data_IF_720730587717
#
_entry.id   IF_720730587717
#
_cell.length_a   1.000
_cell.length_b   1.000
_cell.length_c   1.000
_cell.angle_alpha   90.00
_cell.angle_beta   90.00
_cell.angle_gamma   90.00
#
_symmetry.space_group_name_H-M   'P 1'
#
loop_
_entity.id
_entity.type
_entity.pdbx_description
1 polymer ?
#
# COMPACT_ATOMS: atom_id res chain seq x y z
N UNK A 1 12.64 5.25 15.32
CA UNK A 1 11.81 5.48 16.19
C UNK A 1 11.55 4.71 17.64
N UNK A 2 12.37 5.30 18.59
CA UNK A 2 12.55 4.23 20.03
C UNK A 2 11.31 4.64 21.42
N UNK A 3 10.54 3.92 21.47
CA UNK A 3 9.79 4.17 22.67
C UNK A 3 10.72 3.48 24.28
N UNK A 4 10.98 4.27 24.85
CA UNK A 4 11.78 4.10 26.13
C UNK A 4 10.90 3.33 27.14
N UNK A 5 9.45 4.03 27.53
CA UNK A 5 8.33 3.18 28.41
C UNK A 5 8.43 1.78 28.00
N UNK A 6 7.38 1.64 26.66
CA UNK A 6 7.33 0.03 26.45
C UNK A 6 8.55 -0.76 26.18
N UNK A 7 9.55 0.01 25.95
CA UNK A 7 10.72 -0.75 26.13
C UNK A 7 11.24 -1.27 27.47
N UNK A 8 11.16 -0.19 28.44
CA UNK A 8 10.98 -0.58 29.73
C UNK A 8 10.29 -1.40 30.33
N UNK A 9 8.81 -1.16 29.90
CA UNK A 9 7.68 -2.25 30.47
C UNK A 9 8.49 -3.79 29.89
N UNK A 10 8.36 -3.54 28.74
CA UNK A 10 8.61 -5.43 28.28
C UNK A 10 9.70 -5.77 28.20
N UNK A 11 10.80 -4.96 29.12
CA UNK A 11 12.12 -5.67 29.46
C UNK A 11 12.31 -5.70 30.81
N UNK A 12 11.43 -5.25 31.77
CA UNK A 12 11.43 -5.36 33.12
C UNK A 12 10.32 -4.89 34.25
N UNK A 13 9.33 -4.97 33.78
CA UNK A 13 8.27 -5.33 34.32
C UNK A 13 7.61 -6.54 34.43
N UNK A 14 7.38 -7.37 35.87
CA UNK A 14 7.10 -8.57 35.63
C UNK A 14 5.52 -9.25 34.91
N UNK A 15 4.46 -8.19 34.44
CA UNK A 15 3.12 -8.33 33.93
C UNK A 15 3.57 -8.55 32.77
N UNK A 16 4.85 -8.34 31.88
CA UNK A 16 5.34 -8.27 30.00
C UNK A 16 4.75 -9.99 30.30
N UNK A 17 5.68 -10.76 30.83
CA UNK A 17 5.35 -12.20 30.36
C UNK A 17 3.66 -12.60 30.96
N UNK A 18 2.96 -11.77 30.98
CA UNK A 18 1.29 -12.09 31.57
C UNK A 18 0.52 -11.85 29.86
N UNK A 19 1.28 -11.09 29.31
CA UNK A 19 0.62 -10.62 27.91
C UNK A 19 0.56 -12.07 27.04
N UNK A 20 -0.32 -12.17 26.73
CA UNK A 20 -0.48 -13.02 25.52
C UNK A 20 -0.57 -12.38 23.98
N UNK A 21 -1.27 -11.41 23.78
CA UNK A 21 -1.56 -10.57 23.06
C UNK A 21 -1.56 -8.61 23.14
N UNK A 22 -1.44 -7.71 21.80
CA UNK A 22 -1.17 -6.85 22.43
C UNK A 22 -2.70 -6.01 20.76
N UNK A 23 -2.60 -5.11 21.40
CA UNK A 23 -3.08 -3.88 20.68
C UNK A 23 -2.69 -3.02 20.48
N UNK A 24 -1.95 -2.27 19.29
CA UNK A 24 -1.64 -1.00 19.18
C UNK A 24 -2.19 0.13 18.76
N UNK A 25 -2.92 1.40 18.98
CA UNK A 25 -3.22 2.40 18.66
C UNK A 25 -2.44 3.57 18.54
N UNK A 26 -1.98 3.62 16.75
CA UNK A 26 -1.17 4.82 16.67
C UNK A 26 -1.87 6.01 15.78
N UNK A 27 -1.34 6.70 15.39
CA UNK A 27 -1.83 8.17 14.72
C UNK A 27 -0.96 9.13 14.45
N UNK A 28 -1.11 9.26 12.84
CA UNK A 28 0.05 10.27 11.77
C UNK A 28 -1.22 11.07 11.88
N UNK A 29 -2.42 11.52 12.27
CA UNK A 29 -3.62 12.23 11.75
C UNK A 29 -4.50 12.78 12.92
N UNK A 30 -5.63 12.67 12.33
CA UNK A 30 -6.06 13.49 13.88
C UNK A 30 -7.58 12.92 13.76
N UNK A 31 -7.59 11.52 12.67
CA UNK A 31 -8.84 10.67 12.73
C UNK A 31 -9.02 9.68 11.36
N UNK A 32 -10.27 10.07 10.66
CA UNK A 32 -10.77 9.02 9.70
C UNK A 32 -10.58 7.40 10.26
N UNK A 33 -10.96 6.81 9.97
CA UNK A 33 -10.88 5.09 10.14
C UNK A 33 -9.72 4.80 10.93
N UNK A 34 -9.32 3.82 11.55
CA UNK A 34 -8.49 3.48 11.90
C UNK A 34 -8.50 1.94 10.95
N UNK A 35 -7.12 2.04 10.51
CA UNK A 35 -6.80 1.32 9.70
C UNK A 35 -5.38 0.18 9.86
N UNK A 36 -5.58 -1.16 9.78
CA UNK A 36 -4.44 -2.35 10.29
C UNK A 36 -3.35 -1.92 9.34
N UNK A 37 -2.57 -1.93 9.96
CA UNK A 37 -1.10 -1.49 9.34
C UNK A 37 -0.40 -2.48 9.54
N UNK A 38 0.10 -3.35 10.18
CA UNK A 38 0.73 -4.46 10.53
C UNK A 38 -0.10 -5.62 11.80
N UNK A 39 0.35 -6.87 11.34
CA UNK A 39 0.08 -8.47 11.85
C UNK A 39 1.04 -8.82 12.56
N UNK A 40 1.41 -9.16 13.66
CA UNK A 40 2.42 -10.17 13.63
C UNK A 40 2.97 -10.58 15.25
N UNK A 41 4.44 -11.20 15.17
CA UNK A 41 4.74 -11.84 14.21
C UNK A 41 4.38 -13.01 14.00
N UNK A 42 4.42 -13.82 12.76
CA UNK A 42 4.03 -14.92 12.27
C UNK A 42 2.20 -15.75 12.75
N UNK A 43 1.44 -14.65 12.75
CA UNK A 43 0.54 -14.99 13.57
C UNK A 43 -0.58 -14.44 12.81
N UNK A 44 -1.26 -14.76 11.49
CA UNK A 44 -2.48 -14.52 10.78
C UNK A 44 -3.76 -14.95 11.33
N UNK A 45 -3.96 -15.54 12.42
CA UNK A 45 -5.36 -15.88 13.20
C UNK A 45 -5.70 -15.12 13.82
N UNK A 46 -5.13 -13.89 14.16
CA UNK A 46 -6.11 -12.26 14.15
C UNK A 46 -6.72 -12.16 12.93
N UNK A 47 -6.86 -11.95 11.63
CA UNK A 47 -7.42 -11.76 10.81
C UNK A 47 -8.60 -12.43 10.65
N UNK A 48 -8.86 -13.40 11.50
CA UNK A 48 -10.01 -14.21 11.36
C UNK A 48 -11.03 -13.60 12.50
N UNK A 49 -10.55 -13.04 13.50
CA UNK A 49 -11.10 -12.01 14.02
C UNK A 49 -11.50 -10.73 13.83
N UNK A 50 -10.58 -10.08 13.06
CA UNK A 50 -10.45 -8.89 12.21
C UNK A 50 -11.60 -8.68 11.42
N UNK A 51 -11.75 -10.01 10.50
CA UNK A 51 -12.58 -10.15 9.44
C UNK A 51 -14.21 -10.10 10.35
N UNK A 52 -14.80 -10.25 11.29
CA UNK A 52 -15.95 -9.98 11.86
C UNK A 52 -15.97 -8.51 12.19
N UNK A 53 -15.23 -7.97 12.45
CA UNK A 53 -15.19 -6.14 13.29
C UNK A 53 -16.54 -5.55 12.10
N UNK A 54 -17.52 -5.06 12.14
CA UNK A 54 -18.44 -4.21 11.53
C UNK A 54 -17.87 -3.39 9.97
N UNK A 55 -16.57 -2.79 10.19
CA UNK A 55 -16.08 -1.74 9.45
C UNK A 55 -14.60 -1.87 9.52
N UNK A 56 -14.37 -3.38 8.80
CA UNK A 56 -12.97 -3.15 8.70
C UNK A 56 -12.44 -2.28 7.32
N UNK A 57 -10.83 -2.18 7.71
CA UNK A 57 -9.90 -1.45 7.02
C UNK A 57 -8.41 -1.18 7.07
N UNK A 58 -7.85 -1.67 6.01
CA UNK A 58 -6.72 -2.34 6.13
C UNK A 58 -5.65 -2.28 4.77
N UNK A 59 -4.73 -2.11 4.80
CA UNK A 59 -3.47 -1.51 3.59
C UNK A 59 -2.49 -1.88 3.48
N UNK A 60 -2.66 -2.70 2.59
CA UNK A 60 -1.08 -3.92 2.15
C UNK A 60 0.09 -3.12 2.03
N UNK A 61 -0.21 -2.01 1.40
CA UNK A 61 1.20 -0.83 0.76
C UNK A 61 1.64 -0.69 2.30
N UNK A 62 1.25 0.19 3.43
CA UNK A 62 1.32 0.48 3.94
C UNK A 62 2.57 -0.46 4.93
N UNK A 63 2.05 -2.00 5.08
CA UNK A 63 2.43 -2.29 6.28
C UNK A 63 3.87 -3.05 4.96
N UNK A 64 4.33 -3.12 3.77
CA UNK A 64 5.10 -2.74 2.92
C UNK A 64 6.07 -1.95 3.43
N UNK A 65 5.34 -0.32 3.12
CA UNK A 65 6.74 0.51 3.43
C UNK A 65 7.02 0.41 4.89
N UNK A 66 6.04 0.27 5.77
CA UNK A 66 6.94 0.27 6.90
C UNK A 66 7.65 -1.11 7.31
N UNK A 67 7.80 -2.47 6.30
CA UNK A 67 8.86 -3.41 6.45
C UNK A 67 9.93 -2.89 5.92
N UNK A 68 10.02 -2.19 4.64
CA UNK A 68 11.03 -1.54 4.25
C UNK A 68 11.44 -0.72 4.88
N UNK A 69 11.54 -0.01 6.06
CA UNK A 69 11.64 1.13 7.14
C UNK A 69 11.81 2.33 6.37
N UNK A 70 10.56 2.30 5.17
CA UNK A 70 10.32 3.97 4.52
C UNK A 70 9.69 4.86 5.56
N UNK A 71 8.51 4.35 6.52
CA UNK A 71 8.01 4.71 7.30
C UNK A 71 8.07 5.23 8.99
N UNK A 72 8.80 5.90 9.58
CA UNK A 72 8.88 5.55 10.37
C UNK A 72 8.34 5.68 11.61
N UNK A 73 7.25 4.67 11.69
CA UNK A 73 6.30 4.80 12.76
C UNK A 73 6.39 3.56 13.59
N UNK A 74 5.33 3.27 14.48
CA UNK A 74 5.18 1.93 15.06
C UNK A 74 6.11 1.82 16.30
N UNK A 75 6.64 2.52 16.73
CA UNK A 75 8.04 2.47 18.12
C UNK A 75 7.75 1.27 18.97
N UNK A 76 6.37 1.89 19.38
CA UNK A 76 5.97 0.55 20.52
C UNK A 76 5.39 -0.62 20.02
N UNK A 77 5.04 -0.89 19.04
CA UNK A 77 4.45 -2.43 18.09
C UNK A 77 6.07 -2.89 18.10
N UNK A 78 6.85 -2.35 17.91
CA UNK A 78 8.55 -3.25 17.63
C UNK A 78 9.14 -3.02 18.63
N UNK A 79 9.09 -2.19 19.94
CA UNK A 79 9.31 -2.90 21.42
C UNK A 79 8.72 -3.81 21.64
N UNK A 80 6.93 -4.22 21.81
CA UNK A 80 6.38 -5.17 21.97
C UNK A 80 6.94 -6.34 21.35
N UNK A 81 7.11 -6.32 20.10
CA UNK A 81 7.24 -7.65 19.04
C UNK A 81 8.80 -7.97 19.19
N UNK A 82 9.76 -7.27 19.18
CA UNK A 82 11.40 -7.40 18.88
C UNK A 82 11.73 -7.56 20.63
N UNK A 83 11.56 -6.96 21.23
CA UNK A 83 12.03 -7.37 22.88
C UNK A 83 10.93 -8.04 23.85
N UNK A 84 9.69 -7.30 23.26
CA UNK A 84 8.70 -8.52 23.87
C UNK A 84 7.84 -10.09 23.72
N UNK A 85 8.99 -10.46 22.85
CA UNK A 85 8.27 -11.13 21.91
C UNK A 85 6.87 -11.72 21.80
N UNK A 86 6.12 -10.22 21.55
CA UNK A 86 5.14 -10.30 21.71
C UNK A 86 4.14 -10.21 20.96
N UNK A 87 2.86 -10.87 20.27
CA UNK A 87 1.79 -10.58 19.34
C UNK A 87 1.09 -9.73 19.28
N UNK A 88 0.59 -9.09 18.24
CA UNK A 88 -0.37 -7.94 18.24
C UNK A 88 0.06 -7.55 16.91
N UNK A 89 -1.01 -6.30 16.90
CA UNK A 89 -1.00 -5.55 15.79
C UNK A 89 -1.11 -4.30 15.74
N UNK A 90 -1.32 -3.33 14.91
CA UNK A 90 -1.16 -1.79 14.83
C UNK A 90 -2.10 -1.42 13.79
N UNK A 91 -2.75 -0.31 14.57
CA UNK A 91 -4.01 0.16 14.09
C UNK A 91 -3.29 2.18 13.79
N UNK A 92 -3.58 2.32 12.90
CA UNK A 92 -3.04 3.79 12.39
C UNK A 92 -3.97 4.71 12.01
N UNK A 93 -4.28 6.07 12.35
CA UNK A 93 -5.44 6.99 12.06
C UNK A 93 -4.33 7.67 11.20
N UNK A 94 -4.90 8.00 9.72
CA UNK A 94 -3.63 9.18 8.75
C UNK A 94 -4.70 9.94 8.69
N UNK A 95 -6.19 10.45 8.66
CA UNK A 95 -6.81 11.54 7.72
C UNK A 95 -6.29 12.82 8.76
N UNK A 96 -6.03 13.48 8.05
CA UNK A 96 -5.55 14.68 8.07
C UNK A 96 -4.26 15.21 8.89
N UNK A 97 -3.24 14.59 8.38
CA UNK A 97 -2.07 14.48 8.82
C UNK A 97 -1.01 15.24 8.87
N UNK A 98 -1.50 16.58 7.98
CA UNK A 98 -0.83 17.60 8.18
C UNK A 98 -0.91 18.76 9.79
N UNK A 99 -1.62 18.10 10.55
CA UNK A 99 -2.13 18.42 12.28
C UNK A 99 -1.23 17.74 12.90
N UNK A 100 -0.83 16.65 12.76
CA UNK A 100 0.28 15.29 13.46
C UNK A 100 1.26 16.09 14.06
N UNK A 101 1.82 16.20 14.63
CA UNK A 101 2.89 16.69 15.49
C UNK A 101 3.23 18.36 15.29
N UNK A 102 2.02 18.91 15.03
CA UNK A 102 1.76 20.70 15.10
C UNK A 102 1.08 20.71 16.44
N UNK A 103 0.74 22.49 16.16
CA UNK A 103 0.20 22.86 17.45
C UNK A 103 -1.61 22.98 16.87
N UNK A 104 -1.98 22.06 15.94
CA UNK A 104 -3.09 21.94 15.31
C UNK A 104 -3.62 20.24 16.07
N UNK A 105 -2.79 19.68 16.36
CA UNK A 105 -3.24 18.38 17.24
C UNK A 105 -3.80 19.07 18.52
N UNK A 106 -5.27 18.86 18.31
CA UNK A 106 -5.82 19.23 19.65
C UNK A 106 -7.18 17.89 19.74
N UNK A 107 -7.62 18.15 20.38
CA UNK A 107 -9.15 17.35 20.77
C UNK A 107 -10.00 17.11 19.91
N UNK A 108 -10.36 18.86 19.47
CA UNK A 108 -11.63 19.32 19.19
C UNK A 108 -11.25 18.79 17.15
N UNK A 109 -10.16 18.64 17.12
CA UNK A 109 -9.37 18.40 15.41
C UNK A 109 -10.05 16.89 15.39
N UNK A 110 -10.35 16.08 16.40
CA UNK A 110 -10.49 14.30 16.50
C UNK A 110 -11.83 13.98 16.20
N UNK A 111 -12.98 13.50 14.93
CA UNK A 111 -13.99 13.85 14.65
C UNK A 111 -14.77 12.46 15.90
N UNK A 112 -15.84 12.72 16.14
CA UNK A 112 -16.58 11.81 17.18
C UNK A 112 -17.04 10.69 15.95
N UNK A 113 -17.45 10.60 15.22
CA UNK A 113 -17.11 9.13 14.18
C UNK A 113 -16.44 8.75 14.31
N UNK A 114 -14.89 9.24 14.10
CA UNK A 114 -13.75 8.40 14.38
C UNK A 114 -13.50 7.43 15.04
N UNK A 115 -13.82 8.26 16.84
CA UNK A 115 -13.76 7.79 18.17
C UNK A 115 -15.27 6.58 18.32
N UNK A 116 -16.01 6.43 17.52
CA UNK A 116 -17.21 5.66 17.40
C UNK A 116 -17.07 4.20 16.50
N UNK A 117 -16.38 4.74 15.57
CA UNK A 117 -15.87 3.90 14.70
C UNK A 117 -14.55 2.87 15.31
N UNK A 118 -13.78 3.21 15.59
CA UNK A 118 -12.87 2.30 16.44
C UNK A 118 -13.22 1.64 17.51
N UNK A 119 -14.16 2.06 18.56
CA UNK A 119 -14.79 1.68 19.55
C UNK A 119 -15.87 0.68 19.03
N UNK A 120 -16.45 0.72 17.84
CA UNK A 120 -17.11 -0.44 17.53
C UNK A 120 -16.55 -1.67 17.01
N UNK A 121 -15.54 -1.08 16.52
CA UNK A 121 -14.68 -2.40 15.85
C UNK A 121 -13.79 -2.74 16.57
N UNK A 122 -13.07 -2.26 17.64
CA UNK A 122 -11.68 -2.84 18.62
C UNK A 122 -13.03 -3.00 19.87
N UNK A 123 -14.20 -3.36 20.12
CA UNK A 123 -14.92 -3.83 20.99
C UNK A 123 -15.38 -5.04 20.16
N UNK A 124 -15.58 -5.21 18.90
CA UNK A 124 -15.92 -6.75 18.36
C UNK A 124 -14.77 -7.68 18.21
N UNK A 125 -13.26 -6.58 18.53
CA UNK A 125 -12.37 -7.51 17.68
C UNK A 125 -12.18 -7.84 19.60
N UNK A 126 -11.49 -7.52 20.51
CA UNK A 126 -11.37 -7.61 21.71
C UNK A 126 -12.37 -8.66 22.22
N UNK A 127 -13.50 -8.60 22.18
CA UNK A 127 -14.27 -9.83 22.56
C UNK A 127 -14.37 -11.07 21.60
N UNK A 128 -13.88 -10.79 20.45
CA UNK A 128 -13.22 -12.54 19.74
C UNK A 128 -11.97 -12.93 20.19
N UNK A 129 -10.93 -11.61 20.48
CA UNK A 129 -10.00 -12.12 20.70
C UNK A 129 -9.81 -12.83 22.29
N UNK A 130 -10.65 -12.42 23.01
CA UNK A 130 -10.94 -12.84 24.50
C UNK A 130 -11.61 -14.27 24.26
N UNK A 131 -12.35 -14.75 23.39
CA UNK A 131 -12.41 -15.99 23.14
C UNK A 131 -11.78 -16.97 22.52
N UNK A 132 -10.12 -16.30 21.81
CA UNK A 132 -9.21 -16.63 21.27
C UNK A 132 -8.26 -18.08 21.63
N UNK A 133 -8.74 -19.31 20.99
CA UNK A 133 -7.65 -20.69 21.64
C UNK A 133 -6.49 -20.40 21.45
N UNK A 134 -6.03 -19.70 20.15
CA UNK A 134 -4.68 -19.51 19.73
C UNK A 134 -3.62 -18.27 20.52
N UNK A 135 -4.82 -17.57 21.27
CA UNK A 135 -4.25 -16.81 22.78
C UNK A 135 -3.06 -17.42 23.93
N UNK A 136 -3.75 -19.04 23.62
CA UNK A 136 -3.03 -20.15 24.54
C UNK A 136 -2.22 -20.44 24.73
N UNK A 137 -0.66 -20.99 25.03
CA UNK A 137 0.61 -21.52 24.68
C UNK A 137 0.54 -22.21 23.70
N UNK A 138 -0.06 -22.56 23.04
CA UNK A 138 0.23 -24.07 21.53
C UNK A 138 0.28 -23.10 20.50
N UNK A 139 1.48 -22.97 20.53
CA UNK A 139 2.32 -22.58 19.58
C UNK A 139 1.99 -23.76 17.73
N UNK A 140 1.78 -22.58 17.23
CA UNK A 140 1.90 -23.26 15.40
C UNK A 140 2.09 -20.94 15.04
N UNK A 141 3.26 -20.92 14.35
CA UNK A 141 3.89 -20.15 13.50
C UNK A 141 2.92 -20.45 12.29
N UNK A 142 2.17 -19.79 11.81
CA UNK A 142 1.06 -19.48 10.63
C UNK A 142 2.42 -18.97 9.44
N UNK A 143 2.29 -18.98 8.12
CA UNK A 143 3.00 -18.48 7.19
C UNK A 143 2.54 -17.15 7.16
N UNK A 144 3.61 -16.05 6.72
CA UNK A 144 2.80 -14.68 6.45
C UNK A 144 1.73 -14.92 5.34
N UNK A 145 0.70 -14.14 5.68
CA UNK A 145 -0.65 -13.67 4.81
C UNK A 145 0.02 -12.09 4.52
N UNK A 146 -0.67 -12.12 3.12
CA UNK A 146 -1.33 -11.09 2.52
C UNK A 146 -2.78 -10.57 2.67
N UNK A 147 -2.97 -9.21 3.44
CA UNK A 147 -4.06 -9.15 3.58
C UNK A 147 -4.11 -7.59 3.22
N UNK A 148 -5.62 -7.02 2.89
CA UNK A 148 -6.16 -5.86 1.93
C UNK A 148 -7.85 -5.79 2.30
N UNK A 149 -8.49 -4.93 2.48
CA UNK A 149 -10.08 -4.61 2.32
C UNK A 149 -10.54 -4.54 0.91
N UNK A 150 -11.50 -4.90 0.76
CA UNK A 150 -12.08 -4.48 -0.44
C UNK A 150 -13.43 -3.45 -0.29
N UNK A 151 -12.67 -2.64 -0.53
CA UNK A 151 -13.48 -0.77 0.04
C UNK A 151 -14.30 -1.20 1.25
N UNK A 152 -13.62 -1.22 2.19
CA UNK A 152 -14.17 -1.63 2.85
C UNK A 152 -15.15 -2.75 3.60
N UNK A 153 -15.12 -3.25 2.95
CA UNK A 153 -16.68 -3.92 3.29
C UNK A 153 -16.23 -5.55 3.88
N UNK A 154 -15.34 -5.77 3.42
CA UNK A 154 -15.17 -7.11 3.78
C UNK A 154 -13.03 -7.21 4.19
N UNK A 155 -12.51 -7.65 4.55
CA UNK A 155 -11.07 -8.32 4.71
C UNK A 155 -10.86 -9.45 3.51
N UNK A 156 -10.11 -9.48 2.91
CA UNK A 156 -9.28 -10.72 1.71
C UNK A 156 -7.57 -10.81 2.38
N UNK A 157 -7.96 -11.81 2.69
CA UNK A 157 -6.45 -12.38 3.58
C UNK A 157 -6.11 -14.01 2.83
N UNK A 158 -5.00 -14.35 2.45
CA UNK A 158 -4.38 -15.66 1.79
C UNK A 158 -2.75 -15.50 2.18
N UNK A 159 -2.00 -16.86 2.05
CA UNK A 159 -0.82 -17.03 2.22
C UNK A 159 0.32 -16.70 1.13
N UNK A 160 1.64 -16.40 1.48
CA UNK A 160 1.96 -16.17 0.74
C UNK A 160 2.32 -17.60 -0.83
N UNK A 161 2.05 -18.53 -0.14
CA UNK A 161 2.28 -19.49 -1.15
C UNK A 161 0.82 -19.41 -3.02
N UNK A 162 -0.33 -18.64 -2.02
CA UNK A 162 -1.42 -18.42 -3.01
C UNK A 162 -1.10 -16.95 -3.62
N UNK A 163 -0.34 -16.19 -2.95
CA UNK A 163 0.22 -14.69 -3.44
C UNK A 163 1.29 -14.90 -4.88
N UNK A 164 2.14 -16.14 -4.34
CA UNK A 164 3.25 -16.92 -5.86
C UNK A 164 2.12 -17.26 -6.17
N UNK A 165 1.16 -18.16 -6.22
CA UNK A 165 0.90 -18.80 -7.55
C UNK A 165 0.05 -17.94 -8.31
N UNK A 166 -0.94 -16.61 -8.03
CA UNK A 166 -1.38 -15.57 -8.34
C UNK A 166 -0.13 -14.39 -9.33
N UNK A 167 1.25 -14.22 -8.17
CA UNK A 167 1.86 -13.64 -9.41
C UNK A 167 2.51 -14.57 -10.75
N UNK A 168 2.93 -15.90 -10.56
CA UNK A 168 3.15 -16.52 -11.82
C UNK A 168 1.83 -16.69 -12.73
N UNK A 169 0.67 -16.24 -12.27
CA UNK A 169 -0.42 -16.88 -13.39
C UNK A 169 -0.53 -15.44 -14.00
N UNK A 170 -0.41 -14.63 -13.39
CA UNK A 170 -0.79 -13.31 -14.16
C UNK A 170 0.62 -12.83 -14.94
N UNK A 171 1.48 -13.43 -14.82
CA UNK A 171 2.87 -12.74 -15.65
C UNK A 171 2.74 -13.82 -16.39
N UNK A 172 2.34 -15.28 -16.49
CA UNK A 172 2.17 -16.18 -17.27
C UNK A 172 1.48 -15.08 -18.32
N UNK A 173 -0.19 -15.13 -18.25
CA UNK A 173 -1.00 -14.64 -19.02
C UNK A 173 -0.13 -13.04 -19.49
N UNK A 174 0.56 -12.43 -18.81
CA UNK A 174 1.30 -11.19 -19.78
C UNK A 174 2.26 -11.73 -20.83
N UNK A 175 2.65 -12.51 -20.49
CA UNK A 175 4.14 -13.34 -21.56
C UNK A 175 3.26 -13.73 -22.76
N UNK A 176 1.61 -14.52 -22.42
CA UNK A 176 0.92 -15.22 -23.13
C UNK A 176 0.62 -13.80 -23.92
N UNK A 177 -0.39 -12.92 -23.75
CA UNK A 177 -0.71 -11.73 -24.21
C UNK A 177 0.33 -10.69 -24.93
N UNK A 178 1.29 -10.78 -24.47
CA UNK A 178 2.48 -10.30 -25.04
C UNK A 178 3.05 -11.31 -26.60
N UNK A 179 3.21 -12.59 -26.19
CA UNK A 179 3.74 -13.04 -27.60
C UNK A 179 2.59 -13.49 -28.43
N UNK A 180 1.29 -13.54 -28.52
CA UNK A 180 -0.09 -13.15 -28.63
C UNK A 180 -0.23 -11.89 -29.87
N UNK A 181 0.60 -11.09 -29.26
CA UNK A 181 0.74 -9.33 -29.86
C UNK A 181 1.21 -9.35 -30.97
N UNK A 182 2.76 -9.90 -30.43
CA UNK A 182 3.75 -9.89 -31.34
C UNK A 182 3.57 -10.65 -32.58
N UNK A 183 2.63 -12.09 -32.49
CA UNK A 183 2.53 -13.15 -33.41
C UNK A 183 1.05 -12.28 -34.22
N UNK A 184 0.55 -11.79 -33.49
CA UNK A 184 -0.87 -10.78 -34.67
C UNK A 184 -0.12 -9.55 -35.18
N UNK A 185 0.83 -8.78 -34.93
CA UNK A 185 1.50 -7.88 -35.34
C UNK A 185 2.37 -8.32 -36.54
N UNK A 186 2.21 -9.75 -36.62
CA UNK A 186 3.54 -10.46 -37.76
C UNK A 186 5.42 -10.18 -37.26
N UNK A 187 5.18 -9.96 -36.00
CA UNK A 187 6.74 -9.74 -35.70
C UNK A 187 7.41 -10.53 -35.41
N UNK A 188 8.32 -11.22 -36.33
CA UNK A 188 9.21 -12.10 -36.17
C UNK A 188 10.90 -11.83 -35.71
N UNK A 189 11.22 -12.75 -34.85
CA UNK A 189 12.74 -12.54 -34.34
C UNK A 189 13.67 -11.78 -35.67
N UNK A 190 13.77 -10.67 -35.89
CA UNK A 190 14.68 -10.15 -37.05
C UNK A 190 15.01 -8.85 -36.54
N UNK A 191 16.17 -8.59 -37.41
CA UNK A 191 16.78 -7.40 -36.62
C UNK A 191 15.52 -5.91 -36.74
N UNK A 192 14.85 -5.67 -37.72
CA UNK A 192 13.75 -4.49 -37.76
C UNK A 192 12.69 -4.57 -36.73
N UNK A 193 12.12 -6.17 -36.18
CA UNK A 193 11.31 -5.99 -35.15
C UNK A 193 11.78 -6.01 -33.87
N UNK A 194 13.32 -5.99 -33.89
CA UNK A 194 13.57 -6.00 -32.86
C UNK A 194 14.13 -4.20 -32.29
N UNK A 195 14.13 -3.71 -33.61
CA UNK A 195 14.62 -2.10 -33.21
C UNK A 195 13.17 -1.56 -33.23
N UNK A 196 12.31 -2.37 -33.87
CA UNK A 196 11.19 -1.96 -33.57
C UNK A 196 10.72 -2.16 -31.98
N UNK A 197 10.91 -3.06 -31.50
CA UNK A 197 10.43 -3.11 -30.02
C UNK A 197 11.29 -2.39 -28.98
N UNK A 198 12.83 -2.12 -29.44
CA UNK A 198 13.66 -1.49 -28.82
C UNK A 198 12.89 0.17 -28.70
N UNK A 199 12.75 0.52 -29.62
CA UNK A 199 12.13 2.09 -30.52
C UNK A 199 11.13 2.39 -29.21
N UNK A 200 9.99 1.58 -29.58
CA UNK A 200 8.65 1.74 -28.60
C UNK A 200 9.26 2.08 -27.04
N UNK A 201 10.08 0.06 -26.42
CA UNK A 201 10.41 -0.20 -25.14
C UNK A 201 10.92 1.83 -24.64
N UNK A 202 12.07 2.19 -25.90
CA UNK A 202 12.59 3.76 -25.35
C UNK A 202 11.45 4.79 -25.24
N UNK A 203 10.42 4.61 -26.09
CA UNK A 203 8.85 5.78 -26.41
C UNK A 203 8.39 5.33 -24.51
N UNK A 204 7.69 4.24 -24.17
CA UNK A 204 7.67 4.21 -23.26
C UNK A 204 8.47 4.85 -21.66
N UNK A 205 9.56 4.23 -21.56
CA UNK A 205 10.50 4.70 -20.91
C UNK A 205 10.46 6.23 -20.56
N UNK A 206 10.77 6.56 -21.89
CA UNK A 206 10.72 8.15 -22.14
C UNK A 206 9.34 9.04 -21.48
N UNK A 207 8.47 8.12 -21.50
CA UNK A 207 7.00 8.79 -21.26
C UNK A 207 7.32 8.74 -19.74
N UNK A 208 7.90 7.54 -19.21
CA UNK A 208 7.48 7.19 -17.71
C UNK A 208 8.62 8.93 -17.34
N UNK A 209 9.64 9.04 -18.04
CA UNK A 209 11.18 10.04 -17.15
C UNK A 209 10.25 11.48 -17.13
N UNK A 210 9.26 11.79 -18.57
CA UNK A 210 8.66 12.97 -19.02
C UNK A 210 7.57 13.18 -17.73
N UNK A 211 6.74 12.10 -17.94
CA UNK A 211 5.72 12.44 -16.56
C UNK A 211 6.26 12.79 -15.41
N UNK A 212 7.54 11.95 -14.70
CA UNK A 212 8.10 12.49 -13.88
C UNK A 212 8.77 13.71 -13.19
N UNK A 213 9.51 14.14 -14.74
CA UNK A 213 9.77 15.31 -14.64
C UNK A 213 8.65 16.32 -14.66
N UNK A 214 7.82 15.93 -15.12
CA UNK A 214 6.43 16.98 -15.11
C UNK A 214 5.82 17.32 -14.05
N UNK A 215 5.46 15.89 -13.34
CA UNK A 215 4.92 16.29 -11.94
C UNK A 215 6.53 16.58 -10.91
N UNK A 216 7.68 16.53 -11.01
CA UNK A 216 8.02 17.20 -9.92
C UNK A 216 8.14 18.65 -10.35
N UNK A 217 7.99 19.33 -11.36
CA UNK A 217 7.93 20.49 -11.86
C UNK A 217 6.44 20.99 -11.09
N UNK A 218 5.21 20.26 -11.38
CA UNK A 218 4.25 20.73 -10.57
C UNK A 218 4.31 20.85 -9.17
N UNK A 219 4.93 19.78 -8.43
CA UNK A 219 4.57 19.93 -7.16
C UNK A 219 6.01 21.22 -6.89
N UNK A 220 7.00 21.66 -7.39
CA UNK A 220 7.31 22.82 -7.24
C UNK A 220 7.11 23.82 -7.49
N UNK A 221 6.03 24.40 -8.33
CA UNK A 221 5.23 25.43 -8.59
C UNK A 221 3.94 25.23 -7.47
N UNK A 222 3.48 24.46 -6.94
CA UNK A 222 2.32 24.27 -5.97
C UNK A 222 2.96 24.54 -4.70
N UNK A 223 4.64 24.44 -4.18
CA UNK A 223 5.31 24.87 -3.36
C UNK A 223 5.98 25.75 -3.13
N UNK A 224 5.79 26.72 -4.61
CA UNK A 224 6.39 28.00 -4.59
C UNK A 224 5.26 28.78 -4.86
N UNK A 225 3.93 28.46 -4.52
CA UNK A 225 2.69 29.34 -4.50
C UNK A 225 2.17 29.29 -2.79
N UNK A 226 3.06 28.27 -2.35
CA UNK A 226 2.25 28.27 -0.86
C UNK A 226 1.25 27.16 -0.43
N UNK A 227 0.68 26.75 -2.02
CA UNK A 227 -0.32 25.40 -1.57
C UNK A 227 -0.18 24.23 -1.88
N UNK A 228 0.73 24.14 -0.72
CA UNK A 228 1.69 22.88 -0.17
C UNK A 228 0.28 22.18 0.65
N UNK A 229 0.15 21.26 0.73
CA UNK A 229 -0.85 20.17 0.84
C UNK A 229 -2.24 20.99 0.46
N UNK A 230 -2.75 21.53 -0.41
CA UNK A 230 -4.42 21.53 -0.73
C UNK A 230 -5.20 20.86 -0.96
N UNK A 231 -4.92 19.51 -1.15
CA UNK A 231 -5.53 18.08 -1.18
C UNK A 231 -6.12 17.60 -0.06
N UNK A 232 -5.46 18.40 1.25
CA UNK A 232 -6.19 17.88 2.35
C UNK A 232 -7.73 18.70 2.41
N UNK A 233 -7.83 20.02 1.82
CA UNK A 233 -8.85 20.73 1.73
C UNK A 233 -10.21 20.29 0.51
N UNK A 234 -9.48 19.92 -0.77
CA UNK A 234 -9.88 19.13 -1.78
C UNK A 234 -9.64 17.90 -2.77
N UNK A 235 -9.88 16.77 -1.77
CA UNK A 235 -8.71 15.37 -2.62
C UNK A 235 -8.84 15.18 -4.45
N UNK A 236 -10.08 15.65 -4.84
CA UNK A 236 -10.31 15.75 -6.27
C UNK A 236 -9.08 16.16 -7.15
N UNK A 237 -8.31 17.23 -6.40
CA UNK A 237 -7.69 18.19 -7.24
C UNK A 237 -6.18 17.45 -7.26
N UNK A 238 -5.99 16.06 -6.91
CA UNK A 238 -5.07 15.40 -7.53
C UNK A 238 -4.98 14.37 -8.30
N UNK A 239 -6.62 14.47 -9.17
CA UNK A 239 -6.50 14.09 -10.39
C UNK A 239 -5.86 14.99 -11.34
N UNK A 240 -6.57 15.94 -11.25
CA UNK A 240 -5.93 17.64 -12.02
C UNK A 240 -4.73 17.44 -12.21
N UNK A 241 -4.37 17.91 -10.82
CA UNK A 241 -2.74 18.07 -10.78
C UNK A 241 -1.42 16.69 -11.19
N UNK A 242 -1.55 15.33 -10.85
CA UNK A 242 -0.84 14.03 -10.72
C UNK A 242 -1.70 13.75 -11.76
N UNK A 243 -3.21 13.04 -11.77
CA UNK A 243 -3.17 11.74 -12.36
C UNK A 243 -3.33 12.10 -13.82
N UNK A 244 -4.11 12.80 -14.75
CA UNK A 244 -4.36 13.81 -15.92
C UNK A 244 -3.11 14.00 -16.29
N UNK A 245 -2.28 14.90 -16.13
CA UNK A 245 -0.78 15.10 -16.35
C UNK A 245 -0.38 14.03 -16.49
N UNK A 246 -0.27 13.42 -15.59
CA UNK A 246 0.98 12.20 -16.15
C UNK A 246 0.34 11.41 -16.87
N UNK A 247 -0.85 10.75 -17.38
CA UNK A 247 -1.27 10.16 -18.12
C UNK A 247 -0.82 10.92 -19.76
N UNK A 248 -1.43 11.96 -19.64
CA UNK A 248 -1.10 12.95 -20.80
C UNK A 248 0.03 12.97 -21.16
N UNK A 249 1.55 12.80 -20.36
CA UNK A 249 3.14 12.90 -20.71
C UNK A 249 3.26 11.47 -21.05
N UNK A 250 2.72 10.06 -20.79
CA UNK A 250 3.01 9.30 -21.04
C UNK A 250 2.26 8.77 -22.96
N UNK A 251 1.18 9.04 -22.74
CA UNK A 251 0.78 8.73 -24.03
C UNK A 251 0.89 9.72 -25.01
N UNK A 252 1.19 11.24 -24.90
CA UNK A 252 1.65 12.17 -25.80
C UNK A 252 2.93 11.54 -26.56
N UNK A 253 3.96 11.21 -25.61
CA UNK A 253 5.09 10.57 -26.13
C UNK A 253 4.98 9.23 -27.24
N UNK A 254 4.27 8.13 -26.49
CA UNK A 254 3.68 7.35 -27.54
C UNK A 254 3.26 7.51 -29.01
N UNK A 255 2.15 8.33 -28.76
CA UNK A 255 1.64 9.38 -29.68
C UNK A 255 2.42 9.74 -31.08
N UNK A 256 3.16 10.78 -30.29
CA UNK A 256 3.93 11.45 -31.40
C UNK A 256 5.32 10.14 -31.89
N UNK A 257 5.59 9.12 -31.20
CA UNK A 257 6.60 8.10 -31.79
C UNK A 257 5.37 7.13 -32.55
N UNK A 258 4.46 6.91 -32.25
CA UNK A 258 3.92 6.66 -33.62
C UNK A 258 3.20 7.39 -34.76
N UNK A 259 3.23 8.45 -34.91
CA UNK A 259 2.92 9.49 -36.13
C UNK A 259 4.30 9.58 -36.94
N UNK A 260 5.37 9.70 -36.22
CA UNK A 260 6.76 9.93 -36.82
C UNK A 260 7.45 8.54 -37.50
N UNK A 261 6.85 7.26 -37.04
CA UNK A 261 7.21 6.01 -37.43
C UNK A 261 6.13 5.38 -38.72
N UNK A 262 5.09 5.83 -39.02
CA UNK A 262 4.44 5.08 -39.81
C UNK A 262 5.56 4.55 -40.59
N UNK A 263 6.96 4.68 -40.93
CA UNK A 263 7.33 3.73 -42.45
C UNK A 263 8.10 2.98 -42.05
N UNK A 264 8.34 3.11 -40.76
CA UNK A 264 8.95 1.33 -39.68
C UNK A 264 7.62 0.13 -39.68
N UNK A 265 6.37 0.68 -39.57
CA UNK A 265 5.23 -0.16 -39.37
C UNK A 265 4.64 -0.50 -40.57
N UNK A 266 5.06 0.15 -41.96
CA UNK A 266 4.60 -0.25 -42.99
C UNK A 266 5.01 -1.19 -43.83
N UNK A 267 6.46 -1.75 -43.42
CA UNK A 267 6.69 -3.11 -44.08
C UNK A 267 6.20 -4.53 -43.09
N UNK A 268 5.55 -4.08 -41.73
CA UNK A 268 5.15 -5.07 -40.86
C UNK A 268 3.44 -5.95 -41.40
N UNK A 269 3.09 -4.39 -42.09
CA UNK A 269 1.40 -4.63 -42.72
C UNK A 269 1.47 -5.20 -44.19
N UNK A 270 2.62 -4.78 -44.79
CA UNK A 270 2.64 -5.45 -45.81
C UNK A 270 2.80 -7.30 -46.52
N UNK A 271 3.71 -7.79 -45.44
CA UNK A 271 4.10 -9.17 -45.38
C UNK A 271 2.59 -10.09 -44.97
N UNK A 272 1.58 -9.57 -44.30
CA UNK A 272 0.82 -10.19 -44.38
C UNK A 272 -0.68 -10.43 -45.09
N UNK A 273 -0.29 -10.26 -46.35
CA UNK A 273 -0.91 -10.52 -47.70
C UNK A 273 -0.31 -11.18 -48.29
#
# INVERSE_FOLDING_TARGET
MWSHAVHGFVTQHKWAKEVSAFINLDSVGVGGKETLVRVGPNRPWFLYYYQKVPRPRTLACVEELLQFGFVPLGADFNMMKDYGNTVGVEFTFFRNGYKFHTRFDDYASVPIESIQHVGDNLLTLVQGLADAQELKPLGQTVDKVIFYDFFELFVIHYTVAIASLIHIAVSSLSIIVALRNLHSFGLRLCRQSLIYLGLMSTAIITGWFTAAIFIAFIALLIDGFEYNLSWYNNRLIIFGLYVIPTNICIFSITLIFNYFNDKVCAPIYRHGL
#
